data_IF_431660406796
#
_entry.id   IF_431660406796
#
_cell.length_a   1.000
_cell.length_b   1.000
_cell.length_c   1.000
_cell.angle_alpha   90.00
_cell.angle_beta   90.00
_cell.angle_gamma   90.00
#
_symmetry.space_group_name_H-M   'P 1'
#
loop_
_entity.id
_entity.type
_entity.pdbx_description
1 polymer ?
#
# COMPACT_ATOMS: atom_id res chain seq x y z
N UNK A 1 69.07 36.86 23.34
CA UNK A 1 68.33 36.58 22.12
C UNK A 1 68.81 35.73 20.87
N UNK A 2 67.77 34.75 20.92
CA UNK A 2 66.32 34.11 21.24
C UNK A 2 66.09 32.83 20.68
N UNK A 3 65.40 32.23 21.01
CA UNK A 3 65.09 30.60 20.86
C UNK A 3 64.58 30.25 19.56
N UNK A 4 64.88 29.03 18.93
CA UNK A 4 65.01 28.17 18.11
C UNK A 4 63.19 27.85 17.58
N UNK A 5 63.37 27.05 16.37
CA UNK A 5 61.81 26.69 15.70
C UNK A 5 61.42 25.58 16.31
N UNK A 6 59.91 25.43 16.71
CA UNK A 6 59.35 24.09 17.01
C UNK A 6 58.35 23.79 16.76
N UNK A 7 57.83 22.52 15.84
CA UNK A 7 56.79 22.44 15.42
C UNK A 7 55.74 22.77 15.39
N UNK A 8 55.00 22.77 14.21
CA UNK A 8 53.45 22.85 13.69
C UNK A 8 52.97 22.31 12.90
N UNK A 9 53.83 21.38 12.82
CA UNK A 9 53.91 20.32 11.09
C UNK A 9 53.05 18.86 11.17
N UNK A 10 52.78 18.52 12.39
CA UNK A 10 52.31 17.25 13.00
C UNK A 10 50.55 16.57 13.54
N UNK A 11 50.34 18.33 14.02
CA UNK A 11 48.93 17.76 14.58
C UNK A 11 47.88 17.79 13.46
N UNK A 12 48.05 18.63 12.15
CA UNK A 12 47.34 18.44 11.04
C UNK A 12 46.99 17.00 10.83
N UNK A 13 48.09 16.60 10.43
CA UNK A 13 47.92 15.35 8.90
C UNK A 13 48.00 14.12 9.79
N UNK A 14 47.60 13.87 11.52
CA UNK A 14 46.73 12.61 12.19
C UNK A 14 45.51 12.99 12.26
N UNK A 15 44.97 14.19 12.25
CA UNK A 15 43.62 14.88 12.62
C UNK A 15 42.60 14.69 11.08
N UNK A 16 42.90 14.57 9.98
CA UNK A 16 42.29 14.48 8.82
C UNK A 16 41.99 13.01 8.84
N UNK A 17 42.69 11.98 9.12
CA UNK A 17 42.68 10.08 8.53
C UNK A 17 41.79 10.11 9.88
N UNK A 18 42.21 10.27 10.96
CA UNK A 18 40.98 10.26 12.38
C UNK A 18 39.52 10.55 11.94
N UNK A 19 39.26 11.74 11.56
CA UNK A 19 38.26 12.36 11.39
C UNK A 19 37.35 11.71 9.81
N UNK A 20 38.56 11.29 9.11
CA UNK A 20 37.54 10.19 7.45
C UNK A 20 37.19 8.91 8.45
N UNK A 21 38.53 8.07 8.89
CA UNK A 21 38.11 7.05 10.03
C UNK A 21 36.96 6.91 10.92
N UNK A 22 36.45 7.95 11.34
CA UNK A 22 35.22 8.66 12.26
C UNK A 22 34.08 8.36 11.76
N UNK A 23 34.27 9.18 10.46
CA UNK A 23 33.07 9.25 9.43
C UNK A 23 33.10 8.46 8.95
N UNK A 24 33.58 7.30 8.70
CA UNK A 24 33.43 6.14 7.84
C UNK A 24 32.81 5.18 8.44
N UNK A 25 33.54 5.29 10.10
CA UNK A 25 32.78 4.33 10.52
C UNK A 25 31.45 4.80 11.56
N UNK A 26 31.18 6.12 11.46
CA UNK A 26 29.68 6.49 11.51
C UNK A 26 28.92 6.42 10.78
N UNK A 27 29.09 5.89 9.53
CA UNK A 27 28.55 5.97 8.09
C UNK A 27 28.13 4.09 8.84
N UNK A 28 29.23 3.66 8.71
CA UNK A 28 29.28 2.09 8.66
C UNK A 28 28.04 1.90 9.85
N UNK A 29 28.03 2.38 11.45
CA UNK A 29 27.68 2.01 12.81
C UNK A 29 26.05 2.77 12.71
N UNK A 30 26.14 4.03 12.07
CA UNK A 30 24.69 4.81 12.48
C UNK A 30 24.10 5.23 10.84
N UNK A 31 24.54 4.48 9.55
CA UNK A 31 24.23 5.10 8.18
C UNK A 31 23.16 3.67 8.24
N UNK A 32 22.85 3.45 9.26
CA UNK A 32 21.64 1.87 9.04
C UNK A 32 20.20 2.75 9.16
N UNK A 33 19.61 3.81 9.28
CA UNK A 33 18.49 3.68 8.68
C UNK A 33 17.99 2.96 7.66
N UNK A 34 17.49 1.53 7.81
CA UNK A 34 16.94 0.87 7.14
C UNK A 34 15.48 1.00 7.77
N UNK A 35 14.78 2.30 6.99
CA UNK A 35 13.74 2.56 6.65
C UNK A 35 13.38 1.66 5.85
N UNK A 36 12.52 0.75 6.05
CA UNK A 36 11.61 0.02 5.84
C UNK A 36 10.76 0.98 5.09
N UNK A 37 11.16 1.88 3.93
CA UNK A 37 10.36 2.46 3.14
C UNK A 37 9.52 1.33 2.25
N UNK A 38 8.11 0.84 2.11
CA UNK A 38 7.53 0.43 1.03
C UNK A 38 8.50 0.51 -0.15
N UNK A 39 8.98 -0.85 -0.51
CA UNK A 39 9.91 -0.80 -1.85
C UNK A 39 8.54 -0.42 -2.82
N UNK A 40 8.11 0.76 -3.30
CA UNK A 40 7.24 1.24 -4.19
C UNK A 40 7.07 0.78 -5.17
N UNK A 41 6.26 -0.50 -5.60
CA UNK A 41 6.00 -1.39 -6.62
C UNK A 41 6.56 -0.28 -7.64
N UNK A 42 7.78 -0.66 -8.69
CA UNK A 42 7.79 -0.44 -9.85
C UNK A 42 6.96 -0.13 -10.64
N UNK A 43 6.64 1.17 -11.31
CA UNK A 43 5.05 0.61 -11.96
C UNK A 43 5.08 0.04 -13.18
N UNK A 44 3.90 -0.30 -13.68
CA UNK A 44 3.90 -1.33 -14.60
C UNK A 44 3.38 -0.73 -15.95
N UNK A 45 4.13 -0.71 -17.20
CA UNK A 45 4.29 -0.40 -18.38
C UNK A 45 3.22 -1.56 -18.69
N UNK A 46 2.21 -0.81 -19.69
CA UNK A 46 1.10 -1.20 -19.97
C UNK A 46 0.91 -1.56 -21.36
N UNK A 47 0.63 -2.12 -22.12
CA UNK A 47 0.75 -2.56 -23.73
C UNK A 47 -0.49 -1.73 -24.21
N UNK A 48 -1.02 -0.59 -24.28
CA UNK A 48 -1.71 0.21 -24.75
C UNK A 48 -3.14 -0.41 -25.94
N UNK A 49 -2.17 -1.23 -26.76
CA UNK A 49 -2.42 -1.77 -28.53
C UNK A 49 -3.13 -3.13 -27.77
N UNK A 50 -3.11 -3.52 -26.64
CA UNK A 50 -3.26 -4.61 -25.61
C UNK A 50 -4.64 -4.81 -25.45
N UNK A 51 -5.91 -3.79 -24.90
CA UNK A 51 -6.64 -3.45 -24.44
C UNK A 51 -7.50 -3.73 -25.61
N UNK A 52 -8.55 -4.47 -25.45
CA UNK A 52 -9.72 -4.84 -25.72
C UNK A 52 -10.85 -3.71 -26.34
N UNK A 53 -10.86 -3.89 -27.71
CA UNK A 53 -11.59 -2.81 -28.81
C UNK A 53 -13.44 -3.29 -27.76
N UNK A 54 -13.74 -3.93 -26.62
CA UNK A 54 -15.01 -4.24 -26.05
C UNK A 54 -14.82 -3.83 -24.49
N UNK A 55 -13.50 -3.77 -24.13
CA UNK A 55 -13.20 -3.38 -22.82
C UNK A 55 -13.95 -2.11 -22.27
N UNK A 56 -14.40 -2.10 -21.13
CA UNK A 56 -15.12 -1.50 -20.19
C UNK A 56 -14.65 -1.97 -18.52
N UNK A 57 -14.86 -0.79 -17.92
CA UNK A 57 -14.75 -1.18 -16.37
C UNK A 57 -15.45 -0.43 -15.99
N UNK A 58 -16.49 -0.64 -15.32
CA UNK A 58 -17.84 0.08 -14.44
C UNK A 58 -18.72 1.19 -15.28
N UNK A 59 -18.71 2.18 -15.51
CA UNK A 59 -18.67 3.22 -16.81
C UNK A 59 -17.43 3.20 -17.72
N UNK A 60 -16.36 3.21 -17.95
CA UNK A 60 -15.20 3.26 -18.47
C UNK A 60 -15.16 2.97 -19.83
N UNK A 61 -15.05 3.74 -21.27
CA UNK A 61 -15.12 2.84 -22.19
C UNK A 61 -13.47 2.87 -22.58
N UNK A 62 -13.27 2.08 -23.44
CA UNK A 62 -12.55 1.89 -24.81
C UNK A 62 -11.59 3.20 -24.56
N UNK A 63 -11.75 3.89 -24.72
CA UNK A 63 -11.39 5.15 -25.09
C UNK A 63 -10.52 6.10 -23.61
N UNK A 64 -11.59 5.76 -23.08
CA UNK A 64 -11.18 6.14 -21.39
C UNK A 64 -9.82 5.46 -21.05
N UNK A 65 -10.10 3.89 -21.32
CA UNK A 65 -9.10 2.87 -20.94
C UNK A 65 -7.66 3.40 -21.17
N UNK A 66 -8.06 3.81 -22.55
CA UNK A 66 -6.91 3.75 -23.26
C UNK A 66 -5.78 5.25 -23.07
N UNK A 67 -7.17 5.88 -22.28
CA UNK A 67 -5.85 7.62 -21.67
C UNK A 67 -5.88 7.37 -20.56
N UNK A 68 -5.99 6.28 -19.89
CA UNK A 68 -5.85 5.80 -18.37
C UNK A 68 -4.45 4.82 -18.10
N UNK A 69 -4.28 4.16 -19.71
CA UNK A 69 -3.05 3.38 -19.91
C UNK A 69 -1.93 4.28 -20.13
N UNK A 70 -2.10 5.41 -20.85
CA UNK A 70 -1.22 6.49 -21.58
C UNK A 70 -1.08 7.47 -20.33
N UNK A 71 -2.12 8.03 -19.30
CA UNK A 71 -1.53 8.62 -18.24
C UNK A 71 -0.34 7.31 -17.08
N UNK A 72 -0.55 6.11 -16.93
CA UNK A 72 -0.35 5.19 -15.98
C UNK A 72 1.38 4.86 -17.04
N UNK A 73 1.43 4.92 -18.10
CA UNK A 73 3.15 4.62 -19.00
C UNK A 73 3.40 5.80 -18.77
N UNK A 74 3.19 7.31 -18.46
CA UNK A 74 4.03 8.77 -18.55
C UNK A 74 4.60 8.22 -17.09
N UNK A 75 3.75 7.96 -16.17
CA UNK A 75 4.10 7.91 -14.77
C UNK A 75 5.82 6.84 -14.27
N UNK A 76 5.47 5.93 -15.65
CA UNK A 76 6.75 5.07 -15.72
C UNK A 76 7.64 5.42 -16.35
N UNK A 77 7.53 6.12 -17.03
CA UNK A 77 8.70 7.00 -18.01
C UNK A 77 9.37 7.68 -17.12
N UNK A 78 8.61 8.38 -16.52
CA UNK A 78 9.69 9.61 -15.37
C UNK A 78 10.41 8.82 -14.05
N UNK A 79 10.17 7.06 -14.36
CA UNK A 79 10.48 6.57 -13.42
C UNK A 79 9.77 6.89 -11.70
N UNK A 80 8.40 7.09 -11.71
CA UNK A 80 7.78 7.32 -10.90
C UNK A 80 7.25 5.77 -10.13
N UNK A 81 6.77 5.69 -9.55
CA UNK A 81 6.20 4.33 -8.47
C UNK A 81 4.71 4.01 -8.66
N UNK A 82 4.09 2.70 -8.84
CA UNK A 82 3.30 2.59 -9.47
C UNK A 82 1.92 3.19 -8.52
N UNK A 83 1.97 3.54 -7.27
CA UNK A 83 1.30 4.59 -7.20
C UNK A 83 1.12 6.32 -7.27
N UNK A 84 2.46 6.18 -8.27
CA UNK A 84 1.95 7.62 -9.15
C UNK A 84 0.84 7.69 -10.16
N UNK A 85 1.12 6.35 -10.95
CA UNK A 85 -0.02 5.60 -11.50
C UNK A 85 -1.52 5.54 -11.18
N UNK A 86 -1.70 5.68 -10.02
CA UNK A 86 -3.54 5.94 -9.79
C UNK A 86 -3.59 6.59 -9.64
N UNK A 87 -2.61 8.03 -9.06
CA UNK A 87 -2.52 8.95 -8.49
C UNK A 87 -2.58 9.79 -9.83
N UNK A 88 -2.35 9.57 -10.94
CA UNK A 88 -2.74 10.91 -12.06
C UNK A 88 -4.09 9.89 -12.70
N UNK A 89 -4.48 8.65 -12.72
CA UNK A 89 -5.71 7.92 -13.30
C UNK A 89 -6.84 8.54 -12.48
N UNK A 90 -7.12 9.11 -10.80
CA UNK A 90 -7.87 9.38 -10.24
C UNK A 90 -7.62 10.76 -10.29
N UNK A 91 -7.19 11.69 -10.14
CA UNK A 91 -6.90 12.86 -10.96
C UNK A 91 -7.39 12.98 -12.71
N UNK A 92 -7.05 12.16 -13.68
CA UNK A 92 -7.63 13.07 -14.95
C UNK A 92 -9.46 12.02 -14.85
N UNK A 93 -9.72 11.17 -13.86
CA UNK A 93 -11.22 11.03 -13.49
C UNK A 93 -11.62 11.93 -12.82
N UNK A 94 -11.36 13.06 -12.17
CA UNK A 94 -12.00 13.74 -11.42
C UNK A 94 -12.03 15.27 -12.60
N UNK A 95 -10.95 15.32 -13.38
CA UNK A 95 -11.16 16.51 -14.07
C UNK A 95 -11.86 16.53 -15.36
N UNK A 96 -11.80 15.34 -15.82
CA UNK A 96 -12.14 14.70 -17.08
C UNK A 96 -13.22 13.97 -17.40
N UNK A 97 -13.18 12.67 -16.32
CA UNK A 97 -13.96 11.06 -16.72
C UNK A 97 -12.98 10.52 -17.49
N UNK A 98 -11.49 11.30 -17.92
CA UNK A 98 -10.44 10.28 -18.36
C UNK A 98 -10.51 10.83 -19.91
N UNK A 99 -11.39 11.75 -20.29
CA UNK A 99 -11.67 12.32 -21.59
C UNK A 99 -10.96 13.57 -21.69
N UNK A 100 -10.07 13.35 -23.24
CA UNK A 100 -9.04 14.34 -23.30
C UNK A 100 -9.83 15.91 -23.98
N UNK A 101 -10.88 16.34 -23.12
CA UNK A 101 -11.33 18.08 -23.37
C UNK A 101 -10.95 18.73 -24.01
N UNK A 102 -11.60 19.32 -25.02
CA UNK A 102 -10.76 20.67 -25.90
C UNK A 102 -11.63 21.85 -25.41
N UNK A 103 -12.11 22.00 -24.14
CA UNK A 103 -12.75 23.06 -23.73
C UNK A 103 -12.99 22.47 -21.72
N UNK A 104 -13.13 23.88 -21.11
CA UNK A 104 -13.09 24.07 -19.46
C UNK A 104 -14.62 23.99 -19.04
N UNK A 105 -14.53 24.21 -17.67
CA UNK A 105 -15.62 24.63 -17.17
C UNK A 105 -16.52 25.92 -17.36
N UNK A 106 -15.62 27.05 -18.04
CA UNK A 106 -15.92 28.47 -18.22
C UNK A 106 -15.66 29.15 -16.79
N UNK A 107 -14.14 28.55 -15.92
CA UNK A 107 -14.09 29.45 -14.46
C UNK A 107 -13.87 30.52 -14.62
N UNK A 108 -13.81 31.34 -13.49
CA UNK A 108 -13.19 32.73 -13.71
C UNK A 108 -12.08 32.44 -12.82
N UNK A 109 -10.85 33.20 -13.67
CA UNK A 109 -9.83 33.28 -12.70
C UNK A 109 -9.87 34.35 -11.88
N UNK A 110 -8.88 34.70 -10.61
CA UNK A 110 -8.38 35.94 -10.10
C UNK A 110 -8.44 36.77 -10.38
N UNK A 111 -7.79 37.41 -11.68
CA UNK A 111 -7.62 38.16 -12.99
C UNK A 111 -9.32 38.59 -13.99
N UNK A 112 -9.65 37.48 -13.60
CA UNK A 112 -10.92 38.03 -14.53
C UNK A 112 -11.17 37.44 -15.79
N UNK A 113 -10.05 37.01 -16.71
CA UNK A 113 -10.01 36.27 -17.36
C UNK A 113 -10.85 34.98 -16.94
N UNK A 114 -11.56 34.40 -18.60
CA UNK A 114 -11.68 32.65 -18.37
C UNK A 114 -11.14 31.46 -18.18
N UNK A 115 -10.87 30.63 -17.80
CA UNK A 115 -9.58 29.73 -17.08
C UNK A 115 -9.67 29.04 -18.56
N UNK A 116 -8.14 28.89 -18.93
CA UNK A 116 -8.56 28.36 -20.72
C UNK A 116 -7.79 26.56 -19.97
N UNK A 117 -8.91 25.77 -19.46
CA UNK A 117 -8.83 24.71 -19.09
C UNK A 117 -8.83 23.74 -20.09
N UNK A 118 -7.95 22.66 -20.85
CA UNK A 118 -7.69 21.54 -21.21
C UNK A 118 -7.20 20.49 -20.92
N UNK A 119 -7.88 19.49 -21.78
CA UNK A 119 -7.41 17.91 -21.92
C UNK A 119 -7.65 17.00 -20.70
N UNK A 120 -6.88 16.16 -20.31
CA UNK A 120 -7.56 14.74 -18.83
C UNK A 120 -7.22 15.82 -17.96
N UNK A 121 -6.43 16.43 -17.65
CA UNK A 121 -6.26 16.89 -16.22
C UNK A 121 -6.79 18.69 -15.82
N UNK A 122 -7.42 18.94 -17.00
CA UNK A 122 -7.91 20.22 -17.22
C UNK A 122 -6.91 21.34 -16.69
N UNK A 123 -5.80 21.71 -17.41
CA UNK A 123 -4.80 21.80 -17.33
C UNK A 123 -4.96 23.40 -17.81
N UNK A 124 -4.50 24.64 -17.69
CA UNK A 124 -4.63 26.10 -18.28
C UNK A 124 -3.34 25.87 -18.97
N UNK A 125 -3.32 27.08 -19.37
CA UNK A 125 -1.73 27.85 -20.30
C UNK A 125 -0.54 27.66 -19.60
N UNK A 126 -0.68 27.96 -18.10
CA UNK A 126 0.78 28.29 -17.03
C UNK A 126 1.04 26.82 -17.04
N UNK A 127 0.65 25.46 -17.41
CA UNK A 127 0.96 24.29 -17.97
C UNK A 127 1.70 23.53 -18.52
N UNK A 128 1.30 24.47 -19.94
CA UNK A 128 1.93 23.93 -21.00
C UNK A 128 1.56 24.96 -22.38
N UNK A 129 1.75 24.30 -23.65
CA UNK A 129 1.30 24.45 -24.81
C UNK A 129 -0.03 23.83 -24.94
N UNK A 130 -0.85 24.03 -26.00
CA UNK A 130 -1.51 23.46 -26.47
C UNK A 130 -1.77 22.18 -26.82
N UNK A 131 -0.73 21.97 -27.44
CA UNK A 131 -0.15 21.00 -28.01
C UNK A 131 -0.03 19.58 -26.56
N UNK A 132 0.75 19.95 -26.12
CA UNK A 132 1.18 19.55 -24.93
C UNK A 132 -0.22 19.20 -24.04
N UNK A 133 -0.76 19.86 -23.52
CA UNK A 133 -1.68 20.05 -22.96
C UNK A 133 -3.25 18.89 -23.42
N UNK A 134 -3.18 19.15 -24.87
CA UNK A 134 -4.16 18.22 -25.79
C UNK A 134 -3.32 16.85 -26.05
N UNK A 135 -2.25 16.16 -25.81
CA UNK A 135 -1.57 15.13 -25.57
C UNK A 135 -1.49 14.33 -24.61
N UNK A 136 -2.59 13.13 -24.70
CA UNK A 136 -2.56 12.35 -23.43
C UNK A 136 -1.19 12.44 -22.65
N UNK A 137 -0.36 11.96 -23.16
CA UNK A 137 0.99 11.16 -22.65
C UNK A 137 1.63 12.48 -21.81
N UNK A 138 1.91 13.67 -22.98
CA UNK A 138 2.52 15.11 -22.81
C UNK A 138 1.96 15.77 -21.31
N UNK A 139 0.10 15.57 -21.15
CA UNK A 139 -0.65 16.35 -20.34
C UNK A 139 -0.25 15.19 -19.08
N UNK A 140 -0.01 14.21 -18.83
CA UNK A 140 0.15 13.19 -17.71
C UNK A 140 1.30 13.39 -17.19
N UNK A 141 2.61 14.15 -18.37
CA UNK A 141 3.49 14.10 -17.91
C UNK A 141 4.11 15.80 -17.54
N UNK A 142 3.13 16.49 -17.68
CA UNK A 142 3.15 17.75 -17.18
C UNK A 142 2.68 17.67 -15.39
N UNK A 143 1.33 17.11 -14.92
CA UNK A 143 0.84 16.77 -13.75
C UNK A 143 2.26 15.68 -12.96
N UNK A 144 2.60 14.47 -13.92
CA UNK A 144 3.98 13.99 -12.84
C UNK A 144 5.42 14.69 -12.60
N UNK A 145 5.35 15.83 -13.02
CA UNK A 145 6.80 16.25 -13.58
C UNK A 145 6.84 17.73 -12.09
N UNK A 146 5.57 17.87 -11.89
CA UNK A 146 4.73 18.86 -10.25
C UNK A 146 4.85 17.56 -9.05
N UNK A 147 4.35 16.43 -9.51
CA UNK A 147 4.04 15.31 -7.73
C UNK A 147 5.56 15.02 -7.32
N UNK A 148 6.21 14.79 -7.59
CA UNK A 148 7.48 14.96 -6.92
C UNK A 148 8.14 16.05 -5.82
N UNK A 149 7.39 17.39 -5.82
CA UNK A 149 7.64 18.68 -5.69
C UNK A 149 6.32 18.31 -4.03
N UNK A 150 5.10 17.63 -4.18
CA UNK A 150 5.07 18.01 -2.93
C UNK A 150 5.49 16.77 -1.87
N UNK A 151 5.48 17.39 -0.95
CA UNK A 151 6.88 17.06 0.36
C UNK A 151 5.93 15.73 0.93
N UNK A 152 6.23 14.64 0.91
CA UNK A 152 5.39 13.82 1.82
C UNK A 152 4.78 13.24 0.92
N UNK A 153 4.46 13.00 0.10
CA UNK A 153 3.10 12.46 -1.11
C UNK A 153 3.49 11.28 -0.85
N UNK A 154 3.85 10.55 -0.81
CA UNK A 154 4.17 8.84 -1.14
C UNK A 154 3.29 8.32 0.02
N UNK A 155 2.85 8.89 1.16
CA UNK A 155 2.62 8.03 2.43
C UNK A 155 1.07 9.41 2.62
N UNK A 156 1.08 10.50 1.62
CA UNK A 156 -0.02 11.18 1.99
C UNK A 156 -1.58 10.73 1.17
N UNK A 157 -2.07 11.34 2.01
CA UNK A 157 -3.72 10.49 1.33
C UNK A 157 -3.82 11.06 -0.51
N UNK A 158 -4.15 10.21 -1.18
CA UNK A 158 -4.14 10.22 -2.94
C UNK A 158 -4.84 11.52 -3.09
N UNK A 159 -6.09 12.15 -2.61
CA UNK A 159 -7.04 13.48 -3.05
C UNK A 159 -6.46 14.44 -2.39
N UNK A 160 -5.49 14.44 -0.80
CA UNK A 160 -4.56 15.44 -0.46
C UNK A 160 -3.42 15.63 -1.01
N UNK A 161 -3.21 14.92 -2.04
CA UNK A 161 -1.64 14.76 -3.25
C UNK A 161 -2.41 15.40 -4.17
N UNK A 162 -3.18 15.22 -5.39
CA UNK A 162 -4.04 15.32 -5.85
C UNK A 162 -4.31 16.86 -5.81
N UNK A 163 -5.09 17.33 -4.87
CA UNK A 163 -4.97 18.44 -4.67
C UNK A 163 -4.20 19.72 -4.27
N UNK A 164 -2.95 19.01 -4.20
CA UNK A 164 -1.42 19.86 -3.52
C UNK A 164 -1.24 20.33 -5.17
N UNK A 165 -1.10 19.33 -5.72
CA UNK A 165 -0.98 19.52 -7.44
C UNK A 165 -1.68 20.29 -8.28
N UNK A 166 -2.63 19.87 -8.04
CA UNK A 166 -3.64 20.53 -9.22
C UNK A 166 -4.50 21.84 -8.71
N UNK A 167 -4.14 21.98 -7.24
CA UNK A 167 -4.70 23.66 -7.03
C UNK A 167 -6.35 23.61 -6.53
N UNK A 168 -7.38 22.97 -6.33
CA UNK A 168 -8.49 22.79 -6.40
C UNK A 168 -9.00 23.59 -4.86
N UNK A 169 -9.98 24.13 -4.88
CA UNK A 169 -10.90 24.43 -3.66
C UNK A 169 -11.29 23.87 -2.40
N UNK A 170 -11.39 22.54 -3.11
CA UNK A 170 -12.12 21.16 -2.03
C UNK A 170 -11.07 19.98 -1.47
N UNK A 171 -10.10 19.87 -0.51
CA UNK A 171 -8.93 18.74 -0.43
C UNK A 171 -9.36 17.88 -0.62
N UNK A 172 -10.83 17.17 -0.80
CA UNK A 172 -11.51 16.14 -0.89
C UNK A 172 -11.76 15.52 -2.02
N UNK A 173 -11.92 16.26 -2.82
CA UNK A 173 -12.98 16.38 -3.71
C UNK A 173 -12.58 15.30 -4.96
N UNK A 174 -11.12 14.30 -4.76
CA UNK A 174 -10.83 12.82 -5.47
C UNK A 174 -11.11 11.85 -5.27
N UNK A 175 -10.99 12.22 -3.47
CA UNK A 175 -11.71 10.98 -2.88
C UNK A 175 -12.61 10.02 -3.59
N UNK A 176 -13.85 10.51 -3.97
CA UNK A 176 -15.04 9.63 -4.51
C UNK A 176 -14.53 8.80 -5.73
N UNK A 177 -13.31 9.39 -6.54
CA UNK A 177 -13.04 8.82 -7.89
C UNK A 177 -11.54 7.98 -7.50
N UNK A 178 -11.52 7.48 -6.27
CA UNK A 178 -10.41 6.57 -6.11
C UNK A 178 -10.49 5.09 -6.35
N UNK A 179 -11.95 4.64 -5.73
CA UNK A 179 -12.32 3.46 -6.13
C UNK A 179 -12.16 2.81 -7.92
N UNK A 180 -12.38 3.72 -8.24
CA UNK A 180 -12.12 3.76 -9.99
C UNK A 180 -11.81 3.75 -10.48
N UNK A 181 -10.13 4.92 -10.32
CA UNK A 181 -8.66 4.19 -10.71
C UNK A 181 -8.13 3.20 -9.95
N UNK A 182 -8.66 2.44 -9.05
CA UNK A 182 -8.27 1.31 -8.52
C UNK A 182 -8.61 0.54 -9.62
N UNK A 183 -10.04 0.08 -9.91
CA UNK A 183 -10.72 -0.60 -10.76
C UNK A 183 -10.11 -0.38 -12.51
N UNK A 184 -9.73 0.44 -12.46
CA UNK A 184 -9.11 0.21 -13.99
C UNK A 184 -7.31 -0.26 -13.80
N UNK A 185 -6.82 0.67 -12.84
CA UNK A 185 -5.39 0.32 -12.79
C UNK A 185 -5.26 -1.44 -12.55
N UNK A 186 -5.92 -1.90 -11.80
CA UNK A 186 -6.66 -3.56 -11.96
C UNK A 186 -6.28 -4.03 -13.15
N UNK A 187 -7.79 -3.96 -13.89
CA UNK A 187 -7.66 -4.02 -15.45
C UNK A 187 -6.57 -3.83 -16.62
N UNK A 188 -5.95 -2.75 -16.05
CA UNK A 188 -4.97 -2.65 -17.54
C UNK A 188 -3.57 -3.26 -16.94
N UNK A 189 -3.20 -3.79 -15.64
CA UNK A 189 -2.05 -4.01 -15.33
C UNK A 189 -2.09 -5.61 -15.47
N UNK A 190 -3.63 -6.04 -15.88
CA UNK A 190 -3.71 -7.76 -16.24
C UNK A 190 -3.75 -8.40 -14.57
N UNK A 191 -4.49 -7.83 -14.08
CA UNK A 191 -5.03 -8.26 -12.45
C UNK A 191 -6.00 -8.50 -12.99
N UNK A 192 -6.71 -10.06 -12.74
CA UNK A 192 -8.12 -10.11 -12.73
C UNK A 192 -9.36 -9.21 -12.42
N UNK A 193 -10.30 -9.06 -12.48
CA UNK A 193 -11.23 -7.37 -11.54
C UNK A 193 -11.36 -8.49 -10.44
N UNK A 194 -11.03 -9.13 -9.91
CA UNK A 194 -10.49 -9.65 -8.37
C UNK A 194 -8.66 -9.49 -8.25
N UNK A 195 -8.37 -8.43 -7.75
CA UNK A 195 -7.49 -8.54 -7.15
C UNK A 195 -6.21 -7.62 -7.02
N UNK A 196 -6.19 -6.25 -6.68
CA UNK A 196 -4.56 -5.52 -6.23
C UNK A 196 -4.31 -4.49 -7.09
N UNK A 197 -3.71 -3.55 -7.74
CA UNK A 197 -3.79 -2.17 -6.79
C UNK A 197 -2.37 -1.51 -7.47
N UNK A 198 -2.34 -0.18 -7.13
CA UNK A 198 -2.56 0.91 -6.04
C UNK A 198 -2.32 2.29 -5.83
N UNK A 199 -2.69 3.09 -5.12
CA UNK A 199 -3.17 3.36 -3.83
C UNK A 199 -3.65 4.77 -3.46
N UNK A 200 -4.84 4.36 -2.25
CA UNK A 200 -4.75 3.43 -1.80
C UNK A 200 -5.46 1.90 -2.08
N UNK A 201 -5.30 1.15 -0.74
CA UNK A 201 -5.24 0.21 -0.58
C UNK A 201 -6.66 -1.05 -0.44
N UNK A 202 -7.81 -0.75 -1.31
CA UNK A 202 -8.72 -1.68 -1.60
C UNK A 202 -8.16 -3.08 -1.97
N UNK A 203 -8.17 -3.89 -0.82
CA UNK A 203 -7.50 -5.41 -0.74
C UNK A 203 -9.01 -6.59 -1.12
N UNK A 204 -8.56 -7.42 -1.79
CA UNK A 204 -9.79 -8.27 -2.91
C UNK A 204 -10.51 -8.55 -1.35
N UNK A 205 -11.78 -8.94 -2.12
CA UNK A 205 -12.83 -9.62 -1.42
C UNK A 205 -12.71 -11.02 -1.72
N UNK A 206 -11.67 -11.57 -3.08
CA UNK A 206 -11.72 -12.97 -3.54
C UNK A 206 -10.54 -13.66 -2.26
N UNK A 207 -10.96 -14.92 -1.77
CA UNK A 207 -10.08 -15.08 -1.17
C UNK A 207 -9.42 -16.55 -1.78
N UNK A 208 -9.05 -16.87 -3.07
CA UNK A 208 -8.42 -17.50 -3.83
C UNK A 208 -7.15 -16.34 -4.56
N UNK A 209 -7.82 -15.14 -5.17
CA UNK A 209 -6.89 -14.26 -5.47
C UNK A 209 -5.86 -13.56 -4.35
N UNK A 210 -6.30 -13.49 -3.18
CA UNK A 210 -5.38 -13.15 -1.92
C UNK A 210 -4.58 -14.20 -1.94
N UNK A 211 -5.33 -15.55 -1.74
CA UNK A 211 -4.21 -16.55 -1.23
C UNK A 211 -2.81 -16.89 -2.30
N UNK A 212 -3.40 -16.39 -3.30
CA UNK A 212 -2.49 -16.72 -4.43
C UNK A 212 -1.00 -15.77 -4.81
N UNK A 213 -1.73 -14.31 -4.23
CA UNK A 213 -0.75 -13.00 -3.63
C UNK A 213 0.20 -13.61 -2.48
N UNK A 214 -0.55 -14.09 -1.57
CA UNK A 214 0.19 -14.76 -0.28
C UNK A 214 1.28 -15.65 -0.68
N UNK A 215 0.79 -16.69 -1.49
CA UNK A 215 1.62 -17.61 -2.03
C UNK A 215 2.99 -16.89 -2.44
N UNK A 216 2.96 -15.67 -3.34
CA UNK A 216 3.87 -15.07 -3.86
C UNK A 216 4.46 -14.55 -2.88
N UNK A 217 4.23 -13.74 -1.96
CA UNK A 217 5.09 -13.75 -0.77
C UNK A 217 5.91 -14.24 -0.41
N UNK A 218 5.11 -15.80 0.25
CA UNK A 218 6.35 -16.51 0.99
C UNK A 218 6.99 -16.99 -0.25
N UNK A 219 7.05 -16.96 -1.48
CA UNK A 219 7.98 -17.15 -2.62
C UNK A 219 9.16 -15.88 -2.37
N UNK A 220 8.89 -14.91 -2.10
CA UNK A 220 9.46 -13.38 -2.03
C UNK A 220 10.42 -13.49 -0.80
N UNK A 221 9.73 -14.49 0.05
CA UNK A 221 10.57 -14.34 2.07
C UNK A 221 9.77 -13.10 2.86
N UNK A 222 8.59 -12.48 2.33
CA UNK A 222 8.12 -11.36 2.54
C UNK A 222 6.92 -11.75 3.58
N UNK A 223 6.36 -13.12 3.44
CA UNK A 223 5.83 -13.99 4.26
C UNK A 223 6.40 -14.98 5.11
N UNK A 224 6.46 -15.26 6.22
CA UNK A 224 7.03 -16.69 6.57
C UNK A 224 6.03 -17.30 7.74
N UNK A 225 5.78 -18.43 7.20
CA UNK A 225 5.38 -19.49 8.53
C UNK A 225 6.12 -20.20 8.98
N UNK A 226 5.66 -20.01 10.14
CA UNK A 226 6.68 -20.73 11.30
C UNK A 226 6.92 -22.64 11.14
N UNK A 227 5.58 -22.67 10.61
CA UNK A 227 5.48 -24.30 9.53
C UNK A 227 4.86 -24.62 8.43
N UNK A 228 5.23 -25.30 8.13
CA UNK A 228 4.82 -25.71 6.41
C UNK A 228 3.74 -26.02 6.75
N UNK A 229 3.10 -26.68 7.53
CA UNK A 229 1.37 -26.87 7.76
C UNK A 229 0.60 -25.58 7.78
N UNK A 230 0.97 -24.74 7.99
CA UNK A 230 0.26 -23.15 7.64
C UNK A 230 -0.17 -22.98 6.58
N UNK A 231 1.56 -22.76 5.51
CA UNK A 231 1.84 -22.37 4.50
C UNK A 231 0.82 -23.50 3.15
N UNK A 232 0.70 -24.98 3.33
CA UNK A 232 -0.15 -25.53 3.41
C UNK A 232 -1.67 -25.29 3.04
N UNK A 233 -1.99 -24.97 4.17
CA UNK A 233 -3.32 -24.40 4.12
C UNK A 233 -3.83 -23.03 3.23
N UNK A 234 -2.45 -22.09 3.32
CA UNK A 234 -3.54 -20.56 2.31
C UNK A 234 -2.44 -21.25 0.48
N UNK A 235 -1.95 -22.02 0.69
CA UNK A 235 -1.65 -22.60 -1.01
C UNK A 235 -2.93 -23.53 -1.44
N UNK A 236 -3.29 -24.47 -0.26
CA UNK A 236 -4.86 -25.19 -0.91
C UNK A 236 -5.75 -23.94 -0.98
N UNK A 237 -5.92 -22.68 -0.17
CA UNK A 237 -7.01 -21.75 -0.81
C UNK A 237 -7.02 -21.59 -2.01
N UNK A 238 -5.36 -21.08 -2.45
CA UNK A 238 -4.72 -20.44 -3.42
C UNK A 238 -5.03 -21.56 -4.99
N UNK A 239 -4.76 -22.75 -4.82
CA UNK A 239 -5.35 -23.73 -6.00
C UNK A 239 -6.40 -24.20 -6.04
N UNK A 240 -7.36 -24.21 -5.03
CA UNK A 240 -8.83 -24.67 -4.65
C UNK A 240 -9.40 -25.65 -3.99
N UNK A 241 -8.00 -26.27 -3.84
CA UNK A 241 -7.59 -27.51 -2.97
C UNK A 241 -7.86 -28.02 -1.22
N UNK A 242 -8.38 -27.14 -0.63
CA UNK A 242 -8.82 -26.77 0.23
C UNK A 242 -10.09 -27.45 0.99
N UNK A 243 -10.21 -28.57 1.95
CA UNK A 243 -11.20 -28.77 2.20
C UNK A 243 -12.24 -28.02 3.21
N UNK A 244 -13.11 -28.79 3.33
CA UNK A 244 -14.15 -27.76 4.49
C UNK A 244 -13.76 -27.34 5.69
N UNK A 245 -12.77 -28.01 6.20
CA UNK A 245 -11.83 -27.91 7.61
C UNK A 245 -10.91 -27.19 7.25
N UNK A 246 -9.99 -27.09 6.32
CA UNK A 246 -8.38 -26.21 5.30
C UNK A 246 -9.17 -25.33 5.07
N UNK A 247 -10.26 -24.23 5.05
CA UNK A 247 -10.75 -22.89 4.56
C UNK A 247 -9.75 -21.82 5.29
N UNK A 248 -9.80 -20.83 4.90
CA UNK A 248 -8.92 -19.84 5.52
C UNK A 248 -9.82 -18.53 5.30
N UNK A 249 -10.95 -17.93 6.34
CA UNK A 249 -12.04 -16.40 6.04
C UNK A 249 -11.17 -15.92 5.07
N UNK A 250 -11.83 -15.20 4.87
CA UNK A 250 -11.01 -14.07 3.42
C UNK A 250 -10.76 -12.77 3.81
N UNK A 251 -11.43 -12.38 5.57
CA UNK A 251 -11.19 -11.39 6.11
C UNK A 251 -9.27 -12.36 7.25
N UNK A 252 -9.54 -12.79 7.00
CA UNK A 252 -8.28 -13.06 7.57
C UNK A 252 -6.78 -13.06 6.71
N UNK A 253 -7.25 -13.41 5.60
CA UNK A 253 -6.01 -13.29 4.19
C UNK A 253 -6.25 -11.92 3.91
N UNK A 254 -7.07 -10.97 4.37
CA UNK A 254 -7.11 -9.41 4.20
C UNK A 254 -6.40 -9.05 4.81
N UNK A 255 -6.50 -9.37 6.39
CA UNK A 255 -5.65 -8.64 7.26
C UNK A 255 -3.90 -9.32 6.92
N UNK A 256 -3.67 -10.16 7.13
CA UNK A 256 -1.92 -10.92 6.48
C UNK A 256 -1.78 -10.22 5.52
N UNK A 257 -2.82 -9.85 3.97
CA UNK A 257 -2.91 -8.73 2.88
C UNK A 257 -2.02 -7.45 3.45
N UNK A 258 -2.94 -6.70 4.87
CA UNK A 258 -2.70 -5.09 5.38
C UNK A 258 -1.60 -5.55 5.91
N UNK A 259 -0.99 -6.23 6.68
CA UNK A 259 0.06 -6.85 6.90
C UNK A 259 1.16 -6.54 6.13
N UNK A 260 1.18 -7.35 5.06
CA UNK A 260 2.26 -7.38 4.06
C UNK A 260 2.62 -5.81 3.31
N UNK A 261 1.27 -5.21 3.40
CA UNK A 261 1.22 -3.74 2.74
C UNK A 261 1.47 -2.89 3.55
N UNK A 262 1.80 -3.19 5.03
CA UNK A 262 2.43 -1.93 6.25
C UNK A 262 4.01 -2.57 6.69
N UNK A 263 4.56 -3.71 6.58
CA UNK A 263 5.49 -4.37 6.78
C UNK A 263 6.43 -4.92 6.14
N UNK A 264 7.49 -4.59 6.71
CA UNK A 264 8.75 -5.24 5.28
C UNK A 264 8.70 -6.65 5.10
N UNK A 265 8.67 -7.38 6.35
CA UNK A 265 8.18 -8.94 6.51
C UNK A 265 7.46 -9.80 7.42
N UNK A 266 6.11 -10.24 7.59
CA UNK A 266 5.11 -11.06 8.37
C UNK A 266 5.50 -12.28 8.34
N UNK A 267 5.98 -12.41 9.97
CA UNK A 267 6.14 -14.37 10.53
C UNK A 267 4.62 -14.43 10.97
N UNK A 268 4.24 -15.77 10.48
CA UNK A 268 2.82 -16.19 10.77
C UNK A 268 3.22 -17.72 11.73
N UNK A 269 2.29 -17.80 12.76
CA UNK A 269 2.46 -18.92 13.03
C UNK A 269 1.41 -20.36 13.86
N UNK A 270 -0.16 -19.50 13.63
CA UNK A 270 -0.72 -19.93 13.59
C UNK A 270 -1.91 -19.84 12.57
N UNK A 271 -2.85 -20.37 11.80
CA UNK A 271 -4.15 -19.77 10.72
C UNK A 271 -4.99 -21.11 11.22
N UNK A 272 -5.54 -22.11 10.96
CA UNK A 272 -6.39 -22.95 10.87
C UNK A 272 -5.89 -24.33 11.51
N UNK A 273 -6.57 -24.55 12.47
CA UNK A 273 -6.48 -25.36 14.03
C UNK A 273 -6.90 -26.75 13.40
N UNK A 274 -8.76 -26.54 12.83
CA UNK A 274 -9.24 -28.18 12.29
C UNK A 274 -8.08 -28.15 11.02
N UNK A 275 -7.51 -27.60 10.48
CA UNK A 275 -6.82 -28.01 9.58
C UNK A 275 -6.12 -28.75 10.11
N UNK A 276 -5.02 -28.70 10.90
CA UNK A 276 -3.77 -29.24 11.45
C UNK A 276 -4.05 -30.03 12.58
N UNK A 277 -5.57 -30.38 13.30
CA UNK A 277 -5.58 -31.30 14.01
C UNK A 277 -4.96 -30.57 15.56
N UNK A 278 -4.59 -29.47 15.84
CA UNK A 278 -4.28 -28.97 16.96
C UNK A 278 -5.02 -28.42 18.04
N UNK A 279 -4.77 -28.52 19.03
CA UNK A 279 -5.84 -28.04 20.75
C UNK A 279 -5.23 -27.29 21.26
N UNK A 280 -3.94 -26.43 20.31
CA UNK A 280 -3.49 -25.20 21.62
C UNK A 280 -4.38 -24.09 21.86
N UNK A 281 -3.69 -23.49 23.41
CA UNK A 281 -4.51 -22.38 23.83
C UNK A 281 -5.89 -22.10 24.30
N UNK A 282 -6.90 -22.08 23.69
CA UNK A 282 -8.21 -22.39 24.05
C UNK A 282 -8.61 -24.00 23.70
N UNK A 283 -8.15 -23.97 23.00
CA UNK A 283 -8.40 -25.31 22.14
C UNK A 283 -9.38 -25.26 21.40
N UNK A 284 -11.09 -25.98 21.55
CA UNK A 284 -12.01 -26.22 20.27
C UNK A 284 -12.81 -24.95 20.89
N UNK A 285 -12.50 -24.11 21.70
CA UNK A 285 -13.12 -22.93 21.61
C UNK A 285 -12.21 -21.63 21.10
N UNK A 286 -11.29 -21.82 20.26
CA UNK A 286 -10.32 -21.09 19.73
C UNK A 286 -11.11 -20.84 18.35
N UNK A 287 -10.84 -19.71 18.13
CA UNK A 287 -11.26 -18.98 17.30
C UNK A 287 -10.51 -19.61 15.60
N UNK A 288 -9.31 -20.44 16.04
CA UNK A 288 -8.95 -21.44 14.73
C UNK A 288 -8.93 -22.39 14.85
N UNK A 289 -10.27 -22.60 15.62
CA UNK A 289 -11.08 -24.17 15.88
C UNK A 289 -12.30 -23.81 15.55
N UNK A 290 -13.21 -23.10 15.83
CA UNK A 290 -14.42 -22.96 15.91
C UNK A 290 -15.03 -22.91 14.42
N UNK A 291 -16.28 -23.28 13.63
CA UNK A 291 -17.37 -23.11 12.44
C UNK A 291 -16.05 -23.67 11.50
N UNK A 292 -15.61 -24.54 11.74
CA UNK A 292 -14.86 -24.81 11.18
C UNK A 292 -13.13 -24.26 10.80
N UNK A 293 -12.74 -23.65 11.34
CA UNK A 293 -11.45 -22.93 11.98
C UNK A 293 -11.11 -21.91 10.61
N UNK A 294 -9.97 -21.66 10.87
CA UNK A 294 -9.24 -20.25 10.08
C UNK A 294 -10.01 -18.96 10.33
N UNK A 295 -10.87 -18.68 11.46
CA UNK A 295 -11.04 -17.53 11.50
C UNK A 295 -10.31 -16.46 12.56
N UNK A 296 -8.93 -16.41 12.44
CA UNK A 296 -8.08 -16.20 13.13
C UNK A 296 -6.36 -16.54 12.63
N UNK A 297 -5.34 -15.41 13.30
CA UNK A 297 -4.37 -15.61 12.39
C UNK A 297 -3.19 -14.99 14.23
N UNK A 298 -2.21 -15.92 14.00
CA UNK A 298 -0.86 -15.68 15.56
C UNK A 298 0.00 -14.81 14.44
N UNK A 299 0.18 -13.65 14.92
CA UNK A 299 1.72 -13.27 14.12
C UNK A 299 2.72 -12.94 15.03
N UNK A 300 4.25 -13.95 14.61
CA UNK A 300 5.16 -14.14 15.25
C UNK A 300 5.93 -12.96 15.54
N UNK A 301 6.15 -12.57 14.37
CA UNK A 301 7.14 -11.44 13.73
C UNK A 301 6.31 -10.58 12.75
N UNK A 302 6.83 -9.07 12.61
CA UNK A 302 6.78 -8.07 11.93
C UNK A 302 7.94 -7.38 11.57
N UNK A 303 8.28 -7.05 10.46
CA UNK A 303 9.23 -6.40 10.00
C UNK A 303 10.84 -7.57 10.13
N UNK A 304 10.71 -8.43 10.54
CA UNK A 304 11.71 -9.55 11.17
C UNK A 304 11.41 -9.51 12.31
N UNK A 305 10.98 -8.44 13.64
CA UNK A 305 10.64 -8.88 14.92
C UNK A 305 9.39 -9.35 15.63
N UNK A 306 10.20 -10.21 16.34
CA UNK A 306 9.59 -11.28 17.20
C UNK A 306 8.84 -10.13 17.62
N UNK A 307 7.24 -10.66 17.97
CA UNK A 307 6.31 -9.75 18.57
C UNK A 307 5.90 -9.88 19.84
N UNK A 308 5.23 -9.41 20.65
CA UNK A 308 4.63 -9.53 22.29
C UNK A 308 3.31 -9.57 22.26
N UNK A 309 2.79 -9.14 21.19
CA UNK A 309 1.42 -8.61 21.44
C UNK A 309 1.11 -6.76 21.57
N UNK A 310 2.17 -7.02 22.06
CA UNK A 310 2.00 -4.90 23.05
C UNK A 310 3.40 -4.38 22.56
N UNK A 311 3.93 -4.79 21.67
CA UNK A 311 5.22 -4.22 21.17
C UNK A 311 4.37 -2.84 19.64
N UNK A 312 5.63 -1.67 19.86
CA UNK A 312 4.95 -1.41 18.31
C UNK A 312 4.97 -1.62 17.16
N UNK A 313 4.80 -2.69 16.56
CA UNK A 313 4.55 -3.18 15.47
C UNK A 313 3.42 -3.57 15.82
N UNK A 314 3.19 -4.30 16.65
CA UNK A 314 1.60 -5.50 17.06
C UNK A 314 1.06 -3.95 17.36
N UNK A 315 0.98 -3.21 17.99
CA UNK A 315 0.53 -1.47 18.26
C UNK A 315 0.12 -1.02 16.95
N UNK A 316 0.97 -0.73 16.03
CA UNK A 316 0.95 -0.28 14.93
C UNK A 316 0.06 -1.20 13.41
N UNK A 317 -0.28 -2.46 13.53
CA UNK A 317 -0.81 -3.26 13.07
C UNK A 317 -2.45 -3.20 13.55
N UNK A 318 -2.48 -3.18 14.63
CA UNK A 318 -3.92 -3.33 15.22
C UNK A 318 -4.73 -1.78 15.12
N UNK A 319 -3.80 -0.42 15.15
CA UNK A 319 -4.23 0.87 14.97
C UNK A 319 -4.48 0.67 13.43
N UNK A 320 -4.31 0.37 12.19
CA UNK A 320 -4.27 0.28 11.24
C UNK A 320 -5.65 -0.85 10.68
N UNK A 321 -5.89 -1.64 11.35
CA UNK A 321 -6.92 -2.69 11.53
C UNK A 321 -7.89 -2.21 11.75
N UNK A 322 -8.04 -1.38 12.79
CA UNK A 322 -9.21 -1.18 13.43
C UNK A 322 -10.46 -0.25 12.69
N UNK A 323 -10.04 0.68 11.82
CA UNK A 323 -11.61 1.12 11.24
C UNK A 323 -11.62 0.23 10.14
N UNK A 324 -11.17 -0.68 9.79
CA UNK A 324 -10.68 -1.33 8.55
C UNK A 324 -11.80 -2.95 9.25
N UNK A 325 -11.27 -3.42 10.04
CA UNK A 325 -12.35 -4.75 10.41
C UNK A 325 -13.98 -4.06 11.40
N UNK A 326 -14.86 -5.41 10.76
CA UNK A 326 -15.54 -5.42 11.29
C UNK A 326 -15.59 -5.33 12.80
N UNK A 327 -16.70 -4.25 13.80
CA UNK A 327 -17.21 -4.27 14.72
C UNK A 327 -17.46 -5.85 15.47
N UNK A 328 -16.84 -6.48 15.94
CA UNK A 328 -16.62 -7.64 16.74
C UNK A 328 -15.52 -8.03 16.62
N UNK A 329 -14.32 -7.89 15.78
CA UNK A 329 -12.99 -8.35 15.67
C UNK A 329 -12.66 -8.37 16.77
N UNK A 330 -11.41 -9.17 17.47
CA UNK A 330 -10.90 -9.12 18.54
C UNK A 330 -9.43 -9.31 18.24
N UNK A 331 -8.73 -8.98 19.18
CA UNK A 331 -7.20 -9.02 19.56
C UNK A 331 -6.86 -9.61 20.99
N UNK A 332 -5.86 -10.25 21.09
CA UNK A 332 -5.27 -11.03 22.32
C UNK A 332 -4.40 -10.19 22.64
N UNK A 333 -3.54 -10.47 24.11
CA UNK A 333 -2.50 -9.58 24.66
C UNK A 333 -3.26 -8.31 24.92
N UNK A 334 -4.05 -8.16 25.78
CA UNK A 334 -4.66 -7.26 26.10
C UNK A 334 -4.12 -6.65 27.26
N UNK A 335 -3.37 -7.77 28.13
CA UNK A 335 -2.55 -7.54 29.81
C UNK A 335 -1.39 -6.57 29.64
N UNK A 336 -1.03 -6.41 28.34
CA UNK A 336 0.64 -5.79 28.16
C UNK A 336 0.39 -4.61 27.65
N UNK A 337 -0.47 -3.71 27.37
CA UNK A 337 -1.26 -2.91 26.62
C UNK A 337 -2.18 -1.85 27.08
N UNK A 338 -2.30 -0.14 26.70
CA UNK A 338 -3.62 0.18 27.03
C UNK A 338 -4.02 1.17 26.39
N UNK A 339 -4.08 0.51 24.84
CA UNK A 339 -4.56 1.31 24.03
C UNK A 339 -6.08 0.56 24.05
N UNK A 340 -7.18 1.33 23.09
CA UNK A 340 -8.58 0.56 22.75
C UNK A 340 -8.71 0.87 21.67
N UNK A 341 -9.61 0.35 21.21
CA UNK A 341 -9.97 0.48 19.64
C UNK A 341 -11.49 0.31 19.20
N UNK A 342 -11.90 0.90 18.21
CA UNK A 342 -13.22 0.75 18.29
C UNK A 342 -14.20 0.03 17.69
N UNK A 343 -12.93 -0.71 17.17
CA UNK A 343 -14.24 -2.30 16.02
C UNK A 343 -13.50 -3.20 16.90
N UNK A 344 -12.05 -3.38 17.48
CA UNK A 344 -11.72 -4.42 18.44
C UNK A 344 -11.81 -4.97 19.58
N UNK A 345 -12.16 -5.57 20.05
CA UNK A 345 -12.49 -6.02 21.27
C UNK A 345 -11.14 -6.39 21.55
N UNK A 346 -10.76 -6.43 23.23
CA UNK A 346 -9.33 -7.25 23.35
C UNK A 346 -9.89 -8.16 24.59
N UNK A 347 -8.57 -8.96 24.62
CA UNK A 347 -9.21 -10.26 25.66
C UNK A 347 -7.37 -10.32 25.82
N UNK A 348 -7.16 -11.22 27.30
CA UNK A 348 -5.80 -11.71 27.78
C UNK A 348 -5.81 -13.02 27.15
N UNK A 349 -4.25 -12.56 26.92
CA UNK A 349 -3.39 -13.84 25.77
C UNK A 349 -2.10 -13.69 26.09
N UNK A 350 -1.48 -15.21 26.12
CA UNK A 350 -0.02 -15.24 25.54
C UNK A 350 1.15 -14.17 25.52
N UNK A 351 1.88 -13.90 25.88
CA UNK A 351 2.68 -12.39 25.31
C UNK A 351 3.74 -12.89 24.58
N UNK A 352 3.48 -13.34 23.24
CA UNK A 352 4.82 -14.09 22.76
C UNK A 352 4.19 -13.75 21.51
N UNK A 353 3.08 -13.32 20.78
CA UNK A 353 3.06 -12.87 19.80
C UNK A 353 1.69 -12.26 19.45
N UNK A 354 1.30 -12.01 18.54
CA UNK A 354 -0.06 -10.94 18.59
C UNK A 354 -1.35 -12.20 17.82
N UNK A 355 -2.24 -12.37 18.30
CA UNK A 355 -3.95 -13.32 17.79
C UNK A 355 -4.68 -11.94 17.74
N UNK A 356 -5.31 -12.30 16.23
CA UNK A 356 -6.03 -11.32 15.96
C UNK A 356 -6.99 -12.52 15.35
N UNK A 357 -8.38 -12.08 15.55
CA UNK A 357 -9.34 -13.11 15.27
C UNK A 357 -10.68 -11.97 14.55
N UNK A 358 -11.60 -12.68 13.65
CA UNK A 358 -13.12 -12.24 13.09
C UNK A 358 -14.01 -13.01 13.20
N UNK A 359 -13.95 -14.45 14.33
CA UNK A 359 -14.36 -15.71 14.04
C UNK A 359 -16.06 -15.26 14.81
N UNK A 360 -16.44 -13.60 16.01
CA UNK A 360 -17.65 -13.81 16.52
C UNK A 360 -18.28 -12.20 15.59
N UNK A 361 -18.03 -12.00 14.49
CA UNK A 361 -18.67 -11.30 13.71
C UNK A 361 -18.55 -11.75 12.46
N UNK A 362 -19.65 -11.03 11.71
CA UNK A 362 -20.13 -11.40 10.62
C UNK A 362 -20.07 -10.23 9.83
N UNK A 363 -19.40 -8.81 9.82
CA UNK A 363 -19.08 -8.30 9.01
C UNK A 363 -18.22 -8.38 8.01
N UNK A 364 -17.68 -7.59 6.89
CA UNK A 364 -16.91 -8.04 6.20
C UNK A 364 -15.26 -6.85 6.73
N UNK A 365 -14.21 -6.88 5.97
CA UNK A 365 -13.50 -5.96 6.25
C UNK A 365 -13.50 -4.44 4.87
N UNK A 366 -13.44 -3.31 5.70
CA UNK A 366 -13.66 -2.41 5.04
C UNK A 366 -12.67 -2.41 3.81
N UNK A 367 -12.69 -1.76 2.35
CA UNK A 367 -11.56 -1.18 1.93
C UNK A 367 -10.95 -0.19 2.11
N UNK A 368 -10.17 0.35 2.64
CA UNK A 368 -9.31 1.58 3.15
C UNK A 368 -9.40 2.55 1.86
#
# INVERSE_FOLDING_TARGET
MAAGKGGIGILAVVLVPVLVVMLSMWVLFFGGDSASACTVGSGTQINVDGIAADAAVGAYTHDQLVNAALIANAAVTLGLPAAAQTIGVQAAIGESTLRNLDYGDGAINPDGSVADSIGLFQQQSFWGSVAERMDPTSSASLFFARLPGVAGWESMDPSLTINAVQGNADPNYYTQFRADAVAIMTFLTGGSPAGAGGGGCAVSGDAKALAVNLVAAMGAGKLVLAEDRYAAEIRGVADGSASSICGIDVRILQVITIALNNFGQVGVSDLNRQCTGSIEGAGTESAHWINGGGHAVDFYSLNGHGLTGCDTDSMKLLSILDPLVPAGSRAGQAQCRTATYSHITQFQDTTNHLHFDVGFTDGPVANP
#
